data_IF_622772020924
#
_entry.id   IF_622772020924
#
_cell.length_a   1.000
_cell.length_b   1.000
_cell.length_c   1.000
_cell.angle_alpha   90.00
_cell.angle_beta   90.00
_cell.angle_gamma   90.00
#
_symmetry.space_group_name_H-M   'P 1'
#
loop_
_entity.id
_entity.type
_entity.pdbx_description
1 polymer ?
#
# COMPACT_ATOMS: atom_id res chain seq x y z
N UNK A 1 20.55 12.53 -36.40
CA UNK A 1 19.51 12.86 -35.29
C UNK A 1 19.52 12.16 -34.25
N UNK A 2 19.63 12.21 -32.75
CA UNK A 2 19.34 12.04 -32.05
C UNK A 2 17.79 12.41 -31.73
N UNK A 3 17.09 11.39 -31.38
CA UNK A 3 15.75 11.00 -30.72
C UNK A 3 15.80 11.10 -29.46
N UNK A 4 15.64 11.93 -28.92
CA UNK A 4 15.56 12.50 -27.38
C UNK A 4 14.01 11.92 -27.59
N UNK A 5 14.29 10.66 -26.52
CA UNK A 5 13.07 10.22 -25.44
C UNK A 5 12.70 11.69 -24.91
N UNK A 6 11.67 11.86 -24.98
CA UNK A 6 10.83 12.69 -23.95
C UNK A 6 10.08 11.82 -22.76
N UNK A 7 11.36 11.94 -21.76
CA UNK A 7 10.35 11.40 -20.94
C UNK A 7 9.46 12.18 -20.11
N UNK A 8 7.95 11.30 -20.37
CA UNK A 8 7.41 12.00 -20.05
C UNK A 8 6.79 12.67 -18.05
N UNK A 9 7.23 13.97 -18.25
CA UNK A 9 7.11 14.57 -17.16
C UNK A 9 5.36 14.41 -17.40
N UNK A 10 4.74 13.51 -16.53
CA UNK A 10 3.41 12.96 -16.15
C UNK A 10 3.29 12.94 -14.52
N UNK A 11 3.68 14.33 -14.10
CA UNK A 11 3.87 14.42 -12.80
C UNK A 11 2.33 13.67 -11.87
N UNK A 12 2.16 13.13 -11.47
CA UNK A 12 1.03 12.17 -10.37
C UNK A 12 2.41 12.45 -9.50
N UNK A 13 2.87 13.27 -8.69
CA UNK A 13 3.88 13.44 -7.61
C UNK A 13 2.58 13.60 -6.07
N UNK A 14 2.83 12.42 -5.07
CA UNK A 14 2.53 12.49 -4.07
C UNK A 14 2.79 13.63 -3.47
N UNK A 15 1.79 14.85 -2.66
CA UNK A 15 1.87 16.04 -2.02
C UNK A 15 3.29 15.75 -1.31
N UNK A 16 3.93 16.74 -0.81
CA UNK A 16 5.22 16.28 -0.22
C UNK A 16 5.15 16.27 1.12
N UNK A 17 3.67 16.32 1.72
CA UNK A 17 3.40 16.29 2.83
C UNK A 17 2.46 14.74 3.23
N UNK A 18 1.90 14.48 2.67
CA UNK A 18 1.60 13.02 2.36
C UNK A 18 2.19 12.18 2.27
N UNK A 19 3.74 12.64 1.26
CA UNK A 19 4.90 11.69 0.98
C UNK A 19 5.29 11.34 1.77
N UNK A 20 5.85 12.36 2.87
CA UNK A 20 6.79 12.83 4.26
C UNK A 20 5.79 11.19 5.61
N UNK A 21 4.24 12.17 5.56
CA UNK A 21 3.40 11.09 6.28
C UNK A 21 3.59 9.11 6.01
N UNK A 22 3.56 9.07 4.17
CA UNK A 22 3.70 7.79 4.00
C UNK A 22 4.79 7.41 4.39
N UNK A 23 6.12 7.64 4.11
CA UNK A 23 7.03 7.09 4.56
C UNK A 23 7.44 7.08 6.34
N UNK A 24 6.86 7.93 6.89
CA UNK A 24 6.66 8.05 8.24
C UNK A 24 6.10 6.15 8.69
N UNK A 25 4.88 6.18 8.44
CA UNK A 25 3.67 5.25 8.23
C UNK A 25 4.58 3.58 7.80
N UNK A 26 4.88 4.18 6.80
CA UNK A 26 5.76 3.10 5.85
C UNK A 26 6.89 2.14 7.22
N UNK A 27 7.82 3.03 7.17
CA UNK A 27 8.68 2.53 8.55
C UNK A 27 8.22 2.16 9.76
N UNK A 28 7.17 2.55 10.31
CA UNK A 28 6.74 1.74 11.20
C UNK A 28 6.13 0.37 10.88
N UNK A 29 5.36 0.26 9.32
CA UNK A 29 4.72 -1.00 9.60
C UNK A 29 6.08 -1.89 9.06
N UNK A 30 7.04 -1.80 8.23
CA UNK A 30 8.06 -2.47 7.95
C UNK A 30 8.62 -2.69 9.31
N UNK A 31 8.62 -2.04 10.62
CA UNK A 31 9.19 -2.23 11.75
C UNK A 31 8.31 -3.02 12.78
N UNK A 32 7.01 -3.35 12.17
CA UNK A 32 5.74 -4.12 13.75
C UNK A 32 5.91 -5.84 13.12
N UNK A 33 6.21 -6.13 14.25
CA UNK A 33 5.36 -7.58 14.05
C UNK A 33 4.82 -8.14 13.17
N UNK A 34 4.85 -9.17 12.64
CA UNK A 34 2.90 -9.80 12.41
C UNK A 34 2.05 -10.12 13.99
N UNK A 35 1.16 -8.98 13.86
CA UNK A 35 -0.35 -9.36 15.05
C UNK A 35 -0.59 -10.92 15.13
N UNK A 36 -0.74 -11.08 16.26
CA UNK A 36 -1.04 -12.17 16.59
C UNK A 36 -2.62 -12.44 16.58
N UNK A 37 -3.32 -12.94 17.13
CA UNK A 37 -4.79 -13.25 17.32
C UNK A 37 -5.72 -13.11 16.21
N UNK A 38 -5.38 -13.53 15.31
CA UNK A 38 -6.31 -12.65 13.90
C UNK A 38 -7.68 -14.00 13.54
N UNK A 39 -7.43 -15.11 14.20
CA UNK A 39 -8.94 -15.97 14.08
C UNK A 39 -8.38 -16.94 12.71
N UNK A 40 -9.65 -17.06 12.14
CA UNK A 40 -10.08 -17.78 11.14
C UNK A 40 -9.24 -16.77 10.01
N UNK A 41 -9.59 -15.45 10.03
CA UNK A 41 -8.92 -14.78 8.94
C UNK A 41 -7.24 -14.45 8.80
N UNK A 42 -6.76 -15.00 9.73
CA UNK A 42 -5.52 -15.13 9.72
C UNK A 42 -4.00 -15.48 8.31
N UNK A 43 -4.97 -16.03 7.53
CA UNK A 43 -4.55 -16.79 5.80
C UNK A 43 -4.48 -15.77 4.89
N UNK A 44 -5.68 -15.21 5.19
CA UNK A 44 -6.24 -13.92 4.19
C UNK A 44 -5.61 -12.57 4.24
N UNK A 45 -5.49 -12.36 5.70
CA UNK A 45 -4.87 -11.30 5.65
C UNK A 45 -3.24 -11.45 5.41
N UNK A 46 -2.53 -12.05 5.71
CA UNK A 46 -1.33 -12.34 5.25
C UNK A 46 -1.16 -12.61 3.87
N UNK A 47 -1.64 -13.35 3.12
CA UNK A 47 -1.87 -12.97 1.79
C UNK A 47 -2.37 -11.34 1.22
N UNK A 48 -2.98 -10.82 1.62
CA UNK A 48 -3.60 -9.20 1.15
C UNK A 48 -2.21 -8.18 1.75
N UNK A 49 -1.68 -8.46 3.23
CA UNK A 49 -0.44 -8.22 3.63
C UNK A 49 1.06 -8.26 2.57
N UNK A 50 0.92 -9.49 2.01
CA UNK A 50 1.95 -9.73 0.84
C UNK A 50 1.53 -9.16 -0.19
N UNK A 51 0.47 -9.35 -1.08
CA UNK A 51 0.26 -8.46 -2.37
C UNK A 51 0.58 -6.94 -1.99
N UNK A 52 -0.05 -6.21 -0.77
CA UNK A 52 -0.42 -5.15 -0.79
C UNK A 52 1.12 -4.54 -0.58
N UNK A 53 1.66 -5.53 0.65
CA UNK A 53 3.64 -4.81 0.36
C UNK A 53 4.22 -5.06 -0.26
N UNK A 54 4.15 -5.81 -1.44
CA UNK A 54 4.64 -5.95 -2.66
C UNK A 54 4.79 -4.54 -3.56
N UNK A 55 3.43 -4.21 -3.62
CA UNK A 55 2.84 -3.30 -4.14
C UNK A 55 3.76 -1.72 -3.75
N UNK A 56 3.97 -1.44 -2.64
CA UNK A 56 4.70 -0.45 -1.52
C UNK A 56 5.94 -0.60 -1.82
N UNK A 57 6.32 -1.42 -1.68
CA UNK A 57 7.93 -1.79 -2.06
C UNK A 57 7.98 -1.85 -3.21
N UNK A 58 7.66 -2.07 -4.40
CA UNK A 58 7.97 -1.91 -5.63
C UNK A 58 8.05 -0.03 -6.15
N UNK A 59 5.87 0.22 -5.50
CA UNK A 59 6.58 1.96 -5.44
C UNK A 59 7.82 3.10 -4.95
N UNK A 60 8.01 2.48 -3.85
CA UNK A 60 9.33 2.43 -3.37
C UNK A 60 10.82 2.70 -3.96
N UNK A 61 10.68 1.49 -4.56
CA UNK A 61 12.02 1.50 -5.96
C UNK A 61 11.34 2.11 -6.87
N UNK A 62 10.73 2.12 -7.55
CA UNK A 62 10.68 2.30 -8.91
C UNK A 62 10.11 3.71 -9.22
N UNK A 63 9.39 4.60 -7.75
CA UNK A 63 8.75 6.06 -8.03
C UNK A 63 7.54 5.98 -8.90
N UNK A 64 6.68 4.63 -8.97
CA UNK A 64 5.78 3.97 -10.05
C UNK A 64 5.01 3.21 -9.75
N UNK A 65 3.77 2.80 -10.20
CA UNK A 65 3.24 1.50 -10.38
C UNK A 65 2.30 1.31 -11.84
N UNK A 66 2.60 0.38 -12.45
CA UNK A 66 1.96 -0.38 -13.11
C UNK A 66 0.14 -0.44 -13.45
N UNK A 67 -0.42 -0.07 -14.52
CA UNK A 67 -2.02 -0.49 -14.40
C UNK A 67 -2.66 -1.63 -13.73
N UNK A 68 -1.77 -2.73 -14.19
CA UNK A 68 -1.45 -4.09 -13.28
C UNK A 68 -1.48 -3.84 -11.67
N UNK A 69 -0.66 -3.49 -11.31
CA UNK A 69 -0.54 -3.32 -9.87
C UNK A 69 -1.66 -2.38 -9.40
N UNK A 70 -1.89 -1.76 -9.95
CA UNK A 70 -2.83 -0.49 -9.31
C UNK A 70 -4.39 -1.22 -9.22
N UNK A 71 -4.49 -2.27 -9.99
CA UNK A 71 -5.85 -2.81 -9.87
C UNK A 71 -5.93 -3.79 -9.13
N UNK A 72 -4.40 -4.85 -8.68
CA UNK A 72 -4.23 -5.44 -7.75
C UNK A 72 -4.18 -5.08 -6.55
N UNK A 73 -3.72 -3.45 -6.22
CA UNK A 73 -3.54 -2.76 -5.14
C UNK A 73 -5.30 -2.37 -4.77
N UNK A 74 -5.68 -2.01 -5.71
CA UNK A 74 -7.25 -1.70 -5.66
C UNK A 74 -8.39 -2.67 -4.80
N UNK A 75 -8.29 -3.94 -5.27
CA UNK A 75 -9.07 -5.08 -5.35
C UNK A 75 -8.27 -5.54 -3.53
N UNK A 76 -7.53 -5.66 -3.41
CA UNK A 76 -6.74 -5.87 -2.35
C UNK A 76 -7.16 -5.21 -0.93
N UNK A 77 -7.14 -4.10 -1.19
CA UNK A 77 -7.86 -3.14 -0.03
C UNK A 77 -8.84 -2.89 -0.18
N UNK A 78 -9.74 -3.14 -1.24
CA UNK A 78 -11.14 -3.47 -1.24
C UNK A 78 -11.76 -5.01 -0.15
N UNK A 79 -11.15 -5.66 -0.38
CA UNK A 79 -10.79 -6.58 0.69
C UNK A 79 -10.92 -6.83 1.98
N UNK A 80 -9.94 -5.84 2.14
CA UNK A 80 -9.22 -5.85 3.29
C UNK A 80 -9.96 -5.02 4.07
N UNK A 81 -10.33 -3.69 3.31
CA UNK A 81 -11.36 -3.19 4.01
C UNK A 81 -12.83 -3.89 4.98
N UNK A 82 -13.15 -5.01 4.14
CA UNK A 82 -14.17 -5.90 4.51
C UNK A 82 -13.63 -6.35 5.66
N UNK A 83 -12.51 -7.33 5.70
CA UNK A 83 -12.00 -8.11 6.59
C UNK A 83 -11.91 -7.42 7.89
N UNK A 84 -11.13 -6.35 8.37
CA UNK A 84 -10.54 -5.03 9.11
C UNK A 84 -11.65 -4.58 9.99
N UNK A 85 -12.86 -4.78 9.56
CA UNK A 85 -13.59 -4.59 10.29
C UNK A 85 -14.36 -5.87 11.05
N UNK A 86 -13.85 -6.95 11.04
CA UNK A 86 -14.08 -8.07 12.00
C UNK A 86 -12.96 -8.08 12.77
N UNK A 87 -11.63 -7.66 12.88
CA UNK A 87 -10.72 -7.83 13.22
C UNK A 87 -10.67 -6.83 14.65
N UNK A 88 -10.36 -7.50 15.95
CA UNK A 88 -10.74 -7.20 17.17
C UNK A 88 -9.38 -6.40 17.20
N UNK A 89 -9.41 -5.22 18.17
CA UNK A 89 -7.68 -4.96 18.76
C UNK A 89 -7.26 -5.13 19.64
N UNK A 90 -6.17 -5.29 20.07
CA UNK A 90 -4.97 -4.66 19.06
C UNK A 90 -4.72 -4.77 17.36
N UNK A 91 -4.86 -5.81 17.14
CA UNK A 91 -3.99 -6.25 15.27
C UNK A 91 -5.08 -5.62 14.80
N UNK A 92 -5.94 -5.29 14.57
CA UNK A 92 -6.35 -3.86 13.48
C UNK A 92 -5.73 -2.68 13.11
N UNK A 93 -4.78 -2.22 14.64
CA UNK A 93 -3.90 -1.37 14.08
C UNK A 93 -2.49 -1.33 13.05
N UNK A 94 -2.57 -2.69 12.88
CA UNK A 94 -1.28 -3.11 11.50
C UNK A 94 -2.06 -2.79 10.53
N UNK A 95 -3.49 -3.25 10.46
CA UNK A 95 -4.43 -3.56 9.07
C UNK A 95 -4.55 -2.05 8.51
N UNK A 96 -4.86 -1.04 9.95
CA UNK A 96 -5.32 0.44 9.78
C UNK A 96 -4.01 0.74 8.96
N UNK A 97 -2.33 0.55 9.23
CA UNK A 97 -1.76 1.21 9.31
C UNK A 97 -1.19 0.53 7.30
N UNK A 98 -1.37 -0.60 7.32
CA UNK A 98 -1.67 -0.93 5.65
C UNK A 98 -2.73 -0.63 4.70
N UNK A 99 -3.67 0.07 4.99
CA UNK A 99 -5.07 0.16 4.36
C UNK A 99 -4.44 1.85 4.04
N UNK A 100 -4.20 2.23 5.39
CA UNK A 100 -3.48 4.08 5.06
C UNK A 100 -2.34 3.93 3.97
N UNK A 101 -1.37 3.43 3.87
CA UNK A 101 -0.68 3.23 3.32
C UNK A 101 -0.67 2.60 1.48
N UNK A 102 -1.60 1.68 1.47
CA UNK A 102 -2.13 1.44 -0.20
C UNK A 102 -3.44 2.71 -0.38
N UNK A 103 -4.22 3.02 0.30
CA UNK A 103 -4.84 4.50 0.04
C UNK A 103 -4.38 5.72 -0.30
N UNK A 104 -3.59 5.52 0.29
CA UNK A 104 -2.27 7.17 0.51
C UNK A 104 -1.92 7.12 -1.43
N UNK A 105 -1.15 5.79 -1.57
CA UNK A 105 -0.66 5.24 -3.03
C UNK A 105 -1.90 5.36 -4.18
N UNK A 106 -2.87 5.52 -3.86
CA UNK A 106 -4.05 5.30 -5.08
C UNK A 106 -4.29 6.53 -5.41
N UNK A 107 -4.03 7.37 -4.20
CA UNK A 107 -4.06 8.88 -4.68
C UNK A 107 -4.35 9.66 -6.07
N UNK A 108 -2.83 8.92 -6.30
CA UNK A 108 -2.02 9.14 -7.38
C UNK A 108 -2.26 8.95 -8.88
N UNK A 109 -3.06 7.73 -8.35
CA UNK A 109 -3.62 6.79 -9.65
C UNK A 109 -5.44 7.08 -9.62
N UNK A 110 -5.55 8.16 -9.40
CA UNK A 110 -7.45 8.21 -9.36
C UNK A 110 -7.81 9.43 -10.16
#
# INVERSE_FOLDING_TARGET
MPVTASHGDFGFDMNPSDRAKFEEVWKVHQNADWPGDLGSNEGQLMTLDTVIGGCLTYFCQEHDLDEQRVEILRDCLSELEGVVEDVSEPPSEYFHRLKFLGTTLLQDYS
#
